data_IF_380541403380
#
_entry.id   IF_380541403380
#
_cell.length_a   1.000
_cell.length_b   1.000
_cell.length_c   1.000
_cell.angle_alpha   90.00
_cell.angle_beta   90.00
_cell.angle_gamma   90.00
#
_symmetry.space_group_name_H-M   'P 1'
#
loop_
_entity.id
_entity.type
_entity.pdbx_description
1 polymer ?
#
# COMPACT_ATOMS: atom_id res chain seq x y z
N UNK A 1 49.83 28.26 -2.11
CA UNK A 1 48.97 28.90 -3.09
C UNK A 1 47.68 27.83 -3.32
N UNK A 2 46.50 27.84 -2.82
CA UNK A 2 45.40 27.45 -3.42
C UNK A 2 45.04 25.94 -2.94
N UNK A 3 44.26 25.51 -1.75
CA UNK A 3 43.16 24.52 -1.86
C UNK A 3 43.05 24.04 -3.00
N UNK A 4 42.98 22.57 -2.89
CA UNK A 4 41.55 21.77 -3.76
C UNK A 4 41.66 20.33 -3.13
N UNK A 5 40.95 20.36 -2.09
CA UNK A 5 39.50 19.96 -1.70
C UNK A 5 38.54 19.14 -1.92
N UNK A 6 38.79 17.70 -2.14
CA UNK A 6 37.29 16.92 -2.08
C UNK A 6 36.50 16.63 -3.27
N UNK A 7 36.78 15.22 -3.27
CA UNK A 7 35.87 14.50 -4.07
C UNK A 7 35.43 13.28 -3.36
N UNK A 8 35.36 13.04 -2.17
CA UNK A 8 34.64 12.05 -1.88
C UNK A 8 32.98 12.08 -2.22
N UNK A 9 32.88 11.75 -3.14
CA UNK A 9 31.31 11.04 -3.18
C UNK A 9 31.05 10.56 -2.27
N UNK A 10 30.23 10.87 -1.57
CA UNK A 10 29.19 10.34 -0.76
C UNK A 10 28.41 9.67 -1.86
N UNK A 11 28.47 8.47 -2.15
CA UNK A 11 27.58 7.45 -2.36
C UNK A 11 26.88 7.32 -1.38
N UNK A 12 25.49 7.58 -0.36
CA UNK A 12 25.16 7.04 0.86
C UNK A 12 24.21 6.46 -0.27
N UNK A 13 23.98 5.22 -0.22
CA UNK A 13 22.69 4.23 -0.71
C UNK A 13 22.23 4.06 0.48
N UNK A 14 20.88 5.22 0.67
CA UNK A 14 20.08 4.39 1.24
C UNK A 14 19.96 3.03 0.95
N UNK A 15 19.95 1.81 2.34
CA UNK A 15 19.72 0.38 1.84
C UNK A 15 18.37 0.95 2.29
N UNK A 16 17.35 0.96 1.49
CA UNK A 16 15.96 0.95 1.99
C UNK A 16 15.44 -0.67 1.07
N UNK A 17 14.47 -1.14 1.95
CA UNK A 17 14.13 -2.61 2.05
C UNK A 17 12.90 -2.42 0.81
N UNK A 18 13.06 -3.89 0.43
CA UNK A 18 12.05 -4.01 -0.84
C UNK A 18 10.93 -3.70 -0.09
N UNK A 19 10.37 -4.10 1.26
CA UNK A 19 9.40 -3.78 1.71
C UNK A 19 9.48 -2.20 1.91
N UNK A 20 10.07 -1.51 2.05
CA UNK A 20 10.00 -0.24 2.34
C UNK A 20 9.68 0.70 1.31
N UNK A 21 10.39 0.23 -0.52
CA UNK A 21 10.48 0.46 -1.64
C UNK A 21 8.53 0.58 -2.05
N UNK A 22 7.90 -0.58 -1.67
CA UNK A 22 6.53 -1.05 -2.11
C UNK A 22 5.77 -0.38 -1.49
N UNK A 23 5.89 0.26 0.34
CA UNK A 23 5.34 1.36 1.08
C UNK A 23 5.08 2.76 0.31
N UNK A 24 6.60 2.93 -0.12
CA UNK A 24 6.35 4.62 -0.82
C UNK A 24 6.25 4.81 -2.00
N UNK A 25 5.80 3.75 -3.00
CA UNK A 25 5.87 3.63 -3.98
C UNK A 25 4.17 3.51 -3.72
N UNK A 26 3.50 2.56 -3.20
CA UNK A 26 2.02 2.60 -3.23
C UNK A 26 1.65 4.05 -2.67
N UNK A 27 2.16 4.18 -1.70
CA UNK A 27 1.70 5.94 -1.12
C UNK A 27 1.38 6.19 -2.08
N UNK A 28 2.00 6.86 -3.57
CA UNK A 28 2.12 7.81 -4.16
C UNK A 28 1.75 7.74 -5.74
N UNK A 29 1.01 5.62 -5.65
CA UNK A 29 0.54 5.19 -6.73
C UNK A 29 -0.90 6.18 -7.35
N UNK A 30 -1.63 6.52 -6.53
CA UNK A 30 -2.69 7.42 -7.04
C UNK A 30 -2.41 8.71 -7.57
N UNK A 31 -1.31 9.28 -7.23
CA UNK A 31 -1.28 10.68 -7.67
C UNK A 31 -1.08 11.16 -9.33
N UNK A 32 -0.89 9.70 -10.37
CA UNK A 32 -1.09 10.54 -11.57
C UNK A 32 -0.78 8.76 -12.06
N UNK A 33 -0.42 8.92 -13.84
CA UNK A 33 -0.44 7.21 -14.36
C UNK A 33 0.79 6.67 -13.81
N UNK A 34 1.52 7.51 -14.39
CA UNK A 34 3.02 7.73 -14.20
C UNK A 34 3.26 6.58 -12.76
N UNK A 35 3.00 7.23 -11.92
CA UNK A 35 3.03 6.70 -10.57
C UNK A 35 2.84 5.49 -10.59
N UNK A 36 1.09 5.28 -11.02
CA UNK A 36 0.49 4.04 -10.94
C UNK A 36 1.43 3.13 -12.09
N UNK A 37 2.26 3.26 -12.98
CA UNK A 37 2.36 2.07 -13.79
C UNK A 37 3.83 2.12 -12.74
N UNK A 38 4.91 2.82 -12.39
CA UNK A 38 5.84 2.76 -11.14
C UNK A 38 6.13 1.76 -10.35
N UNK A 39 4.81 1.91 -9.54
CA UNK A 39 4.65 1.33 -8.45
C UNK A 39 3.75 -0.88 -8.76
N UNK A 40 2.84 -0.54 -9.93
CA UNK A 40 3.08 -1.81 -10.95
C UNK A 40 4.33 -2.45 -10.71
N UNK A 41 5.03 -1.78 -11.86
CA UNK A 41 6.66 -2.53 -12.47
C UNK A 41 7.19 -2.68 -11.11
N UNK A 42 7.22 -1.87 -9.98
CA UNK A 42 8.24 -2.50 -8.99
C UNK A 42 7.66 -3.66 -7.88
N UNK A 43 6.39 -3.49 -7.74
CA UNK A 43 6.04 -4.71 -7.09
C UNK A 43 5.72 -6.16 -7.70
N UNK A 44 5.66 -6.11 -9.74
CA UNK A 44 5.98 -7.59 -10.37
C UNK A 44 7.82 -8.01 -10.33
N UNK A 45 8.46 -6.63 -9.85
CA UNK A 45 10.35 -7.29 -9.62
C UNK A 45 10.57 -7.91 -8.63
N UNK A 46 9.47 -7.52 -7.59
CA UNK A 46 9.60 -8.35 -6.18
C UNK A 46 9.62 -9.98 -6.38
N UNK A 47 10.96 -10.52 -5.70
CA UNK A 47 10.92 -12.18 -5.84
C UNK A 47 10.10 -12.80 -4.56
N UNK A 48 9.93 -11.79 -3.32
CA UNK A 48 9.46 -12.17 -2.02
C UNK A 48 7.74 -12.62 -2.35
N UNK A 49 7.95 -13.41 -1.67
CA UNK A 49 6.59 -14.41 -1.38
C UNK A 49 5.92 -14.55 0.09
N UNK A 50 6.63 -13.19 0.75
CA UNK A 50 5.80 -13.29 1.97
C UNK A 50 4.26 -12.66 1.84
N UNK A 51 3.26 -12.68 2.91
CA UNK A 51 1.78 -12.24 2.92
C UNK A 51 1.83 -10.53 2.34
N UNK A 52 2.58 -9.87 2.87
CA UNK A 52 2.57 -8.49 2.46
C UNK A 52 2.53 -8.06 1.02
N UNK A 53 4.16 -8.66 0.60
CA UNK A 53 4.69 -8.22 -0.94
C UNK A 53 3.76 -8.92 -1.81
N UNK A 54 3.22 -10.33 -1.67
CA UNK A 54 1.69 -10.77 -2.42
C UNK A 54 0.79 -9.93 -2.20
N UNK A 55 0.37 -9.36 -1.15
CA UNK A 55 -0.70 -8.35 -0.73
C UNK A 55 -0.47 -7.09 -1.95
N UNK A 56 0.77 -7.01 -2.21
CA UNK A 56 1.39 -5.41 -2.72
C UNK A 56 0.72 -5.93 -4.26
N UNK A 57 1.35 -7.25 -4.61
CA UNK A 57 1.08 -7.87 -6.17
C UNK A 57 -0.51 -8.04 -6.28
N UNK A 58 -1.16 -8.47 -5.37
CA UNK A 58 -2.72 -8.18 -5.50
C UNK A 58 -3.28 -6.71 -5.76
N UNK A 59 -2.90 -5.54 -4.99
CA UNK A 59 -3.18 -4.45 -5.52
C UNK A 59 -2.39 -3.97 -6.31
N UNK A 60 -1.49 -4.02 -7.05
CA UNK A 60 -0.73 -3.80 -8.15
C UNK A 60 -1.62 -4.10 -9.37
N UNK A 61 -2.00 -5.59 -9.43
CA UNK A 61 -3.09 -6.25 -10.49
C UNK A 61 -3.98 -5.22 -10.63
N UNK A 62 -4.80 -4.44 -9.11
CA UNK A 62 -6.41 -3.99 -8.95
C UNK A 62 -5.99 -2.30 -9.89
N UNK A 63 -4.46 -1.96 -9.89
CA UNK A 63 -4.28 -0.66 -9.90
C UNK A 63 -3.80 -0.62 -11.87
N UNK A 64 -3.22 -1.73 -12.35
CA UNK A 64 -3.14 -1.87 -13.61
C UNK A 64 -4.47 -1.65 -14.37
N UNK A 65 -5.75 -2.04 -13.71
CA UNK A 65 -6.94 -1.63 -14.41
C UNK A 65 -7.04 0.12 -14.68
N UNK A 66 -6.67 0.57 -13.99
CA UNK A 66 -6.29 2.21 -13.86
C UNK A 66 -5.93 2.54 -15.32
N UNK A 67 -4.55 2.12 -15.82
CA UNK A 67 -3.90 2.64 -16.68
C UNK A 67 -4.38 2.06 -17.92
N UNK A 68 -5.20 0.60 -17.92
CA UNK A 68 -5.46 -0.17 -19.22
C UNK A 68 -6.29 -0.15 -19.73
N UNK A 69 -6.66 0.30 -20.87
CA UNK A 69 -8.25 -0.10 -21.48
C UNK A 69 -9.04 -1.02 -21.88
N UNK A 70 -7.97 -2.69 -21.92
CA UNK A 70 -8.61 -3.50 -21.26
C UNK A 70 -8.74 -4.47 -20.65
N UNK A 71 -9.66 -5.39 -20.48
CA UNK A 71 -10.09 -6.23 -19.19
C UNK A 71 -9.95 -5.63 -17.80
N UNK A 72 -10.49 -4.05 -17.71
CA UNK A 72 -10.62 -3.58 -15.99
C UNK A 72 -11.11 -4.21 -15.38
N UNK A 73 -12.73 -4.74 -15.40
CA UNK A 73 -13.65 -5.93 -14.82
C UNK A 73 -12.55 -6.82 -14.49
N UNK A 74 -12.15 -7.57 -15.38
CA UNK A 74 -11.07 -9.08 -15.20
C UNK A 74 -10.16 -8.16 -14.07
N UNK A 75 -9.18 -7.65 -14.02
CA UNK A 75 -7.95 -7.30 -13.78
C UNK A 75 -8.64 -6.69 -11.53
N UNK A 76 -9.61 -6.21 -11.86
CA UNK A 76 -9.87 -5.49 -10.58
C UNK A 76 -10.71 -6.47 -9.71
N UNK A 77 -11.52 -7.44 -10.70
CA UNK A 77 -11.80 -8.62 -9.73
C UNK A 77 -10.98 -9.48 -9.49
N UNK A 78 -10.12 -10.20 -10.23
CA UNK A 78 -8.85 -11.11 -10.00
C UNK A 78 -8.07 -10.67 -8.92
N UNK A 79 -7.70 -9.36 -9.07
CA UNK A 79 -6.76 -8.76 -7.28
C UNK A 79 -7.14 -8.32 -6.62
N UNK A 80 -9.13 -7.93 -6.64
CA UNK A 80 -9.40 -8.36 -5.25
C UNK A 80 -9.85 -9.69 -4.40
N UNK A 81 -10.19 -11.04 -5.76
CA UNK A 81 -10.05 -12.46 -5.48
C UNK A 81 -8.65 -12.64 -4.68
N UNK A 82 -7.56 -12.28 -4.96
CA UNK A 82 -6.40 -12.71 -4.56
C UNK A 82 -6.17 -11.97 -3.25
N UNK A 83 -6.26 -10.50 -3.24
CA UNK A 83 -6.39 -9.82 -1.84
C UNK A 83 -7.05 -10.48 -0.73
N UNK A 84 -8.44 -11.07 -1.14
CA UNK A 84 -8.96 -11.53 0.35
C UNK A 84 -8.14 -12.83 0.16
N UNK A 85 -8.13 -13.43 -0.54
CA UNK A 85 -7.39 -15.15 0.05
C UNK A 85 -6.25 -14.38 0.85
N UNK A 86 -5.40 -13.37 0.27
CA UNK A 86 -4.54 -13.47 0.95
C UNK A 86 -4.60 -13.22 2.44
N UNK A 87 -5.42 -12.25 2.77
CA UNK A 87 -5.98 -11.72 4.15
C UNK A 87 -6.95 -12.68 4.73
N UNK A 88 -7.44 -13.64 4.33
CA UNK A 88 -7.93 -14.67 5.03
C UNK A 88 -7.50 -15.39 5.69
N UNK A 89 -5.85 -16.15 4.78
CA UNK A 89 -4.99 -16.81 5.09
C UNK A 89 -3.45 -15.98 6.69
N UNK A 90 -4.04 -14.05 6.51
CA UNK A 90 -3.53 -13.87 7.51
C UNK A 90 -4.26 -12.97 8.21
N UNK A 91 -5.10 -13.28 8.93
CA UNK A 91 -5.64 -12.81 9.18
C UNK A 91 -5.83 -11.63 10.36
N UNK A 92 -4.40 -11.42 11.04
CA UNK A 92 -4.18 -10.42 11.96
C UNK A 92 -2.97 -9.65 11.20
N UNK A 93 -2.63 -9.78 9.95
CA UNK A 93 -1.84 -8.56 9.49
C UNK A 93 -2.31 -7.28 9.14
N UNK A 94 -1.98 -6.49 9.76
CA UNK A 94 -2.23 -4.96 9.73
C UNK A 94 -2.25 -4.15 8.60
N UNK A 95 -0.71 -4.59 7.97
CA UNK A 95 -0.53 -3.87 6.74
C UNK A 95 -1.74 -3.88 5.48
N UNK A 96 -1.82 -5.74 5.26
CA UNK A 96 -2.78 -6.18 4.72
C UNK A 96 -4.51 -5.23 4.42
N UNK A 97 -4.90 -5.10 5.66
CA UNK A 97 -6.03 -4.48 5.98
C UNK A 97 -5.74 -3.03 5.05
N UNK A 98 -4.63 -3.00 5.87
CA UNK A 98 -4.56 -1.18 4.81
C UNK A 98 -4.60 -1.27 3.43
N UNK A 99 -3.75 -2.39 2.54
CA UNK A 99 -3.87 -2.31 1.60
C UNK A 99 -5.65 -2.39 1.28
N UNK A 100 -5.97 -3.55 1.67
CA UNK A 100 -7.63 -3.70 1.38
C UNK A 100 -8.03 -2.22 1.42
N UNK A 101 -8.65 -1.37 2.38
CA UNK A 101 -9.05 -0.12 2.55
C UNK A 101 -8.96 0.31 2.15
N UNK A 102 -7.61 0.89 1.52
CA UNK A 102 -6.80 1.48 0.70
C UNK A 102 -7.06 1.24 -1.38
N UNK A 103 -7.29 -0.01 -1.80
CA UNK A 103 -8.04 -0.46 -2.71
C UNK A 103 -9.69 0.17 -2.84
N UNK A 104 -10.35 -0.80 -1.90
CA UNK A 104 -11.84 -0.49 -1.55
C UNK A 104 -12.54 0.86 -1.68
N UNK A 105 -11.26 1.94 -1.29
CA UNK A 105 -11.57 3.34 -1.11
C UNK A 105 -11.31 4.24 -2.94
N UNK A 106 -10.55 3.72 -3.35
CA UNK A 106 -10.30 3.68 -4.66
C UNK A 106 -10.89 3.68 -5.96
N UNK A 107 -11.19 2.22 -5.43
CA UNK A 107 -11.79 1.64 -6.85
C UNK A 107 -13.54 2.34 -6.98
N UNK A 108 -14.29 2.36 -8.33
CA UNK A 108 -15.75 2.69 -8.69
C UNK A 108 -16.69 2.09 -7.72
N UNK A 109 -17.52 2.78 -7.29
CA UNK A 109 -18.65 2.02 -7.07
C UNK A 109 -19.43 0.69 -6.84
N UNK A 110 -19.71 1.21 -9.01
CA UNK A 110 -20.25 -0.25 -9.47
C UNK A 110 -19.37 -1.39 -9.48
N UNK A 111 -18.12 -1.64 -9.56
CA UNK A 111 -17.58 -2.97 -8.73
C UNK A 111 -17.85 -3.68 -7.72
N UNK A 112 -18.43 -2.91 -6.59
CA UNK A 112 -18.81 -3.54 -5.20
C UNK A 112 -17.38 -4.19 -4.14
N UNK A 113 -16.35 -3.96 -4.65
CA UNK A 113 -15.39 -4.25 -3.70
C UNK A 113 -15.34 -3.12 -2.50
N UNK A 114 -16.13 -3.05 -1.34
CA UNK A 114 -16.30 -2.42 -0.49
C UNK A 114 -16.85 -2.70 0.70
N UNK A 115 -17.13 -3.93 0.69
CA UNK A 115 -17.87 -4.73 2.02
C UNK A 115 -17.09 -4.58 3.34
N UNK A 116 -15.89 -4.37 3.80
CA UNK A 116 -14.98 -4.30 4.97
C UNK A 116 -13.76 -3.22 5.14
N UNK A 117 -15.18 -2.25 4.61
CA UNK A 117 -14.45 -1.17 4.85
C UNK A 117 -14.38 -0.83 6.60
N UNK A 118 -15.73 -0.87 7.05
CA UNK A 118 -16.17 -0.58 8.52
C UNK A 118 -15.36 -1.60 9.29
N UNK A 119 -15.38 -3.04 8.73
CA UNK A 119 -14.02 -3.58 9.95
C UNK A 119 -13.03 -4.14 9.82
N UNK A 120 -12.37 -2.57 8.73
CA UNK A 120 -11.01 -2.92 8.39
C UNK A 120 -10.51 -1.44 8.97
N UNK A 121 -11.91 -0.59 9.60
CA UNK A 121 -11.21 0.52 10.10
C UNK A 121 -11.20 0.09 11.38
N UNK A 122 -12.37 -0.89 12.01
CA UNK A 122 -12.15 -0.94 13.42
C UNK A 122 -10.81 -1.74 13.68
N UNK A 123 -10.40 -3.03 12.92
CA UNK A 123 -9.46 -3.56 13.03
C UNK A 123 -8.41 -2.70 13.00
N UNK A 124 -8.19 -1.61 12.29
CA UNK A 124 -6.34 -0.85 12.13
C UNK A 124 -6.55 -0.08 13.57
N UNK A 125 -7.50 0.71 13.99
CA UNK A 125 -8.11 1.31 15.41
C UNK A 125 -7.54 0.32 16.54
N UNK A 126 -7.38 -0.70 16.69
CA UNK A 126 -7.75 -1.84 17.65
C UNK A 126 -6.64 -2.33 17.72
N UNK A 127 -5.77 -2.83 16.71
CA UNK A 127 -4.55 -3.09 16.69
C UNK A 127 -3.27 -2.40 16.15
N UNK A 128 -3.58 -0.86 16.09
CA UNK A 128 -2.52 0.03 15.96
C UNK A 128 -1.08 -0.20 17.39
N UNK A 129 -2.02 -0.11 18.27
CA UNK A 129 -0.80 0.35 19.45
C UNK A 129 -0.41 -0.88 20.01
N UNK A 130 -0.32 -1.94 19.18
CA UNK A 130 0.33 -3.45 18.83
C UNK A 130 1.22 -3.81 18.05
N UNK A 131 1.69 -2.60 17.22
CA UNK A 131 2.06 -2.76 16.07
C UNK A 131 3.71 -2.11 16.32
N UNK A 132 4.84 -2.43 15.80
CA UNK A 132 6.08 -1.53 15.93
C UNK A 132 5.66 -0.55 15.38
N UNK A 133 7.23 0.64 15.41
CA UNK A 133 7.56 1.86 15.35
C UNK A 133 7.23 1.89 14.19
N UNK A 134 7.66 1.02 13.16
CA UNK A 134 8.01 1.68 11.33
C UNK A 134 6.28 1.25 10.94
N UNK A 135 5.68 0.17 11.71
CA UNK A 135 4.18 -0.44 11.26
C UNK A 135 2.82 0.69 11.61
N UNK A 136 3.67 1.59 12.81
CA UNK A 136 2.80 2.14 13.37
C UNK A 136 2.86 3.82 12.54
N UNK A 137 4.02 4.09 12.00
CA UNK A 137 3.92 5.09 11.52
C UNK A 137 3.69 4.92 9.74
N UNK A 138 4.32 3.66 9.04
CA UNK A 138 3.19 3.72 8.00
C UNK A 138 1.48 3.49 8.04
N UNK A 139 0.59 3.14 9.03
CA UNK A 139 -0.35 2.79 9.33
C UNK A 139 -1.36 4.54 9.33
N UNK A 140 -0.65 5.30 10.38
CA UNK A 140 -0.62 6.43 10.66
C UNK A 140 -0.94 7.24 9.71
N UNK A 141 0.56 6.96 9.13
CA UNK A 141 0.18 7.62 7.15
C UNK A 141 -0.70 7.59 6.81
N UNK A 142 -1.34 6.47 6.41
CA UNK A 142 -2.90 6.11 5.92
C UNK A 142 -3.66 6.66 6.53
N UNK A 143 -3.61 5.71 7.75
CA UNK A 143 -5.41 6.79 8.49
C UNK A 143 -5.23 8.09 8.21
N UNK A 144 -4.28 9.01 8.14
CA UNK A 144 -4.01 10.27 7.89
C UNK A 144 -4.59 10.98 7.01
N UNK A 145 -4.54 10.34 5.62
CA UNK A 145 -4.60 10.16 4.56
C UNK A 145 -5.94 9.56 3.76
N UNK A 146 -6.15 8.86 4.53
CA UNK A 146 -8.02 7.94 4.27
C UNK A 146 -9.29 8.82 3.84
N UNK A 147 -9.83 8.28 3.39
CA UNK A 147 -11.09 8.78 3.05
C UNK A 147 -12.23 8.43 3.86
N UNK A 148 -12.03 7.47 4.34
CA UNK A 148 -13.29 6.44 5.26
C UNK A 148 -13.28 7.13 6.67
N UNK A 149 -11.98 7.19 7.43
CA UNK A 149 -12.07 7.84 8.86
C UNK A 149 -12.16 9.20 8.92
N UNK A 150 -13.06 9.35 10.19
CA UNK A 150 -13.74 10.35 10.72
C UNK A 150 -12.57 11.34 11.62
N UNK A 151 -12.53 12.60 12.13
CA UNK A 151 -11.58 13.09 12.73
C UNK A 151 -11.22 12.16 13.95
N UNK A 152 -12.68 11.96 14.69
CA UNK A 152 -12.87 11.24 16.34
C UNK A 152 -11.73 9.35 15.73
N UNK A 153 -11.47 9.31 14.81
CA UNK A 153 -10.96 7.60 14.58
C UNK A 153 -9.88 8.23 14.29
N UNK A 154 -9.65 9.64 13.49
CA UNK A 154 -8.19 9.94 13.12
C UNK A 154 -7.06 9.87 14.94
N UNK A 155 -7.71 10.79 15.60
CA UNK A 155 -7.31 10.66 16.88
C UNK A 155 -7.35 9.68 17.75
N UNK A 156 -7.61 8.89 17.53
CA UNK A 156 -7.44 7.59 17.93
C UNK A 156 -5.90 6.92 17.63
N UNK A 157 -5.53 7.32 16.83
CA UNK A 157 -4.24 6.91 15.98
C UNK A 157 -2.91 7.58 16.40
N UNK A 158 -2.38 7.85 17.96
CA UNK A 158 -1.28 8.56 18.08
C UNK A 158 -0.05 8.12 18.20
#
# INVERSE_FOLDING_TARGET
>A
MKLFLSLITAFIFFFQSDLEALRNSYAKANSSNANTEAFINLAEKQSGSDAVTTGYKAAAKIMEAKITKKDRKALVKSGATSLESIIKSNPNNIELRVIRLSVQENIPKIVGYRGSIKDDKAFLINNYSKQNTALKSYVKKFVMQSKSFTDTERASIK
#
